data_IF_792341394982
#
_entry.id   IF_792341394982
#
_cell.length_a   1.000
_cell.length_b   1.000
_cell.length_c   1.000
_cell.angle_alpha   90.00
_cell.angle_beta   90.00
_cell.angle_gamma   90.00
#
_symmetry.space_group_name_H-M   'P 1'
#
loop_
_entity.id
_entity.type
_entity.pdbx_description
1 polymer ?
#
# COMPACT_ATOMS: atom_id res chain seq x y z
N UNK A 1 44.09 36.69 -2.80
CA UNK A 1 43.27 37.34 -1.77
C UNK A 1 41.84 37.00 -1.71
N UNK A 2 41.19 36.27 -0.77
CA UNK A 2 40.40 36.39 0.14
C UNK A 2 40.65 34.92 1.10
N UNK A 3 41.58 35.08 2.18
CA UNK A 3 41.09 34.56 3.91
C UNK A 3 39.95 34.74 4.36
N UNK A 4 39.31 34.00 4.81
CA UNK A 4 38.58 34.17 5.98
C UNK A 4 37.50 32.50 6.70
N UNK A 5 37.37 31.79 7.66
CA UNK A 5 38.23 32.00 8.74
C UNK A 5 37.74 31.00 9.49
N UNK A 6 38.42 30.30 10.09
CA UNK A 6 37.91 28.77 11.28
C UNK A 6 37.47 29.63 12.83
N UNK A 7 36.66 29.45 13.10
CA UNK A 7 36.43 29.94 14.13
C UNK A 7 34.68 29.47 14.80
N UNK A 8 34.35 28.79 16.18
CA UNK A 8 34.72 28.43 17.22
C UNK A 8 33.75 27.61 17.65
N UNK A 9 34.09 26.22 18.44
CA UNK A 9 33.55 25.56 19.44
C UNK A 9 33.10 26.55 20.62
N UNK A 10 31.74 26.64 21.04
CA UNK A 10 31.79 26.82 22.24
C UNK A 10 31.34 25.29 22.65
N UNK A 11 31.21 25.95 24.24
CA UNK A 11 31.04 24.92 24.95
C UNK A 11 29.27 24.93 25.33
N UNK A 12 28.83 24.07 25.86
CA UNK A 12 27.88 24.34 27.15
C UNK A 12 26.35 24.07 26.69
N UNK A 13 25.57 23.38 26.63
CA UNK A 13 24.37 22.68 27.68
C UNK A 13 23.87 21.54 27.28
N UNK A 14 23.52 20.61 28.60
CA UNK A 14 22.77 19.62 28.61
C UNK A 14 21.66 19.23 28.53
N UNK A 15 21.00 18.61 27.57
CA UNK A 15 19.79 18.49 26.85
C UNK A 15 19.11 17.15 27.39
N UNK A 16 18.69 17.00 28.48
CA UNK A 16 18.29 15.21 28.64
C UNK A 16 18.27 14.23 28.00
N UNK A 17 17.96 13.25 28.35
CA UNK A 17 17.84 11.42 27.78
C UNK A 17 16.50 11.45 27.42
N UNK A 18 16.22 11.92 26.18
CA UNK A 18 14.37 11.01 25.97
C UNK A 18 14.43 10.12 25.99
N UNK A 19 13.29 9.31 26.42
CA UNK A 19 12.94 7.72 26.29
C UNK A 19 12.88 7.16 24.74
N UNK A 20 13.93 5.91 24.78
CA UNK A 20 13.33 5.11 23.03
C UNK A 20 12.08 4.63 23.26
N UNK A 21 10.99 5.12 22.88
CA UNK A 21 9.68 4.64 22.97
C UNK A 21 8.55 5.72 21.75
N UNK A 22 9.00 6.03 20.95
CA UNK A 22 7.94 6.62 19.90
C UNK A 22 7.83 5.32 18.64
N UNK A 23 6.22 5.17 18.71
CA UNK A 23 5.61 4.30 17.74
C UNK A 23 5.96 5.58 16.29
N UNK A 24 6.53 5.52 15.23
CA UNK A 24 6.96 6.13 14.36
C UNK A 24 5.54 6.50 13.81
N UNK A 25 5.25 7.41 13.74
CA UNK A 25 3.42 7.95 12.65
C UNK A 25 4.33 7.37 11.35
N UNK A 26 3.87 6.58 10.89
CA UNK A 26 3.84 6.28 9.07
C UNK A 26 3.24 7.44 8.64
N UNK A 27 3.57 8.71 8.74
CA UNK A 27 3.01 9.85 7.74
C UNK A 27 3.73 9.40 6.48
N UNK A 28 3.51 9.09 5.42
CA UNK A 28 4.28 8.78 3.82
C UNK A 28 5.15 8.32 4.00
N UNK A 29 5.90 7.23 4.00
CA UNK A 29 6.92 6.32 3.63
C UNK A 29 6.23 6.54 1.96
N UNK A 30 6.83 7.59 1.35
CA UNK A 30 7.32 7.68 -0.09
C UNK A 30 8.40 6.70 -0.48
N UNK A 31 7.74 5.45 -0.78
CA UNK A 31 8.98 4.08 -1.12
C UNK A 31 8.88 4.96 -2.59
N UNK A 32 9.77 6.40 -2.37
CA UNK A 32 10.45 6.16 -3.79
C UNK A 32 11.43 4.99 -4.39
N UNK A 33 11.16 4.44 -4.95
CA UNK A 33 12.05 3.49 -5.94
C UNK A 33 13.28 3.98 -5.80
N UNK A 34 14.46 3.28 -5.41
CA UNK A 34 15.87 3.70 -5.40
C UNK A 34 15.87 3.79 -7.34
N UNK A 35 15.95 5.02 -8.07
CA UNK A 35 16.74 5.18 -9.49
C UNK A 35 18.10 4.42 -10.03
N UNK A 36 18.26 3.11 -9.43
CA UNK A 36 19.42 2.22 -9.90
C UNK A 36 19.83 2.37 -11.17
N UNK A 37 19.12 3.45 -12.16
CA UNK A 37 19.39 3.20 -13.59
C UNK A 37 19.96 4.35 -13.48
N UNK A 38 21.36 4.44 -14.16
CA UNK A 38 22.20 5.90 -14.13
C UNK A 38 21.53 6.48 -14.86
N UNK A 39 21.54 7.57 -15.11
CA UNK A 39 20.51 9.01 -15.59
C UNK A 39 21.28 9.09 -17.04
N UNK A 40 22.46 8.75 -17.14
CA UNK A 40 22.70 8.55 -18.70
C UNK A 40 22.72 7.27 -19.49
N UNK A 41 22.18 6.13 -19.02
CA UNK A 41 21.97 5.04 -19.63
C UNK A 41 20.56 5.24 -20.08
N UNK A 42 20.08 5.62 -21.22
CA UNK A 42 18.35 5.63 -22.18
C UNK A 42 18.18 4.52 -22.88
N UNK A 43 18.62 3.17 -22.73
CA UNK A 43 18.41 1.77 -23.17
C UNK A 43 19.38 0.90 -22.36
N UNK A 44 18.77 0.11 -22.18
CA UNK A 44 19.90 -1.44 -21.24
C UNK A 44 19.21 -2.85 -22.43
N UNK A 45 19.11 -2.37 -23.38
CA UNK A 45 18.94 -3.65 -24.73
C UNK A 45 20.06 -3.61 -25.32
N UNK A 46 20.52 -5.02 -25.39
CA UNK A 46 22.01 -5.10 -25.67
C UNK A 46 21.50 -5.47 -28.00
N UNK A 47 22.51 -5.08 -28.36
CA UNK A 47 22.35 -5.28 -30.23
C UNK A 47 22.68 -6.30 -30.66
N UNK A 48 23.89 -7.25 -29.95
CA UNK A 48 24.55 -8.32 -30.35
C UNK A 48 23.65 -9.73 -30.07
N UNK A 49 24.35 -10.54 -31.23
CA UNK A 49 23.08 -12.24 -31.48
C UNK A 49 22.41 -11.68 -32.60
N UNK A 50 21.70 -13.18 -32.61
CA UNK A 50 20.41 -12.95 -33.43
C UNK A 50 19.06 -13.70 -32.22
N UNK A 51 18.34 -12.94 -33.10
CA UNK A 51 16.48 -12.99 -32.44
C UNK A 51 16.20 -14.43 -31.88
N UNK A 52 15.86 -14.67 -30.80
CA UNK A 52 15.20 -15.78 -30.48
C UNK A 52 13.85 -15.48 -30.04
N UNK A 53 12.70 -16.19 -30.34
CA UNK A 53 11.15 -16.26 -29.64
C UNK A 53 11.25 -16.95 -28.68
N UNK A 54 11.14 -15.84 -27.18
CA UNK A 54 10.85 -16.55 -25.92
C UNK A 54 9.64 -16.62 -25.33
N UNK A 55 9.68 -16.91 -24.20
CA UNK A 55 7.97 -17.45 -23.93
C UNK A 55 8.84 -16.79 -22.32
N UNK A 56 7.72 -16.48 -21.29
CA UNK A 56 7.83 -16.11 -19.92
C UNK A 56 6.72 -16.59 -19.24
N UNK A 57 6.67 -16.99 -18.07
CA UNK A 57 5.72 -17.18 -16.86
C UNK A 57 4.91 -15.47 -16.92
N UNK A 58 4.92 -14.79 -17.25
CA UNK A 58 4.05 -13.21 -17.04
C UNK A 58 2.97 -13.45 -17.51
N UNK A 59 2.27 -13.11 -16.61
CA UNK A 59 0.82 -12.63 -18.02
C UNK A 59 0.46 -11.24 -17.87
N UNK A 60 0.13 -10.54 -18.65
CA UNK A 60 -0.54 -9.09 -19.34
C UNK A 60 -1.61 -8.93 -18.63
N UNK A 61 -1.62 -7.74 -17.60
CA UNK A 61 -2.27 -7.27 -16.71
C UNK A 61 -2.88 -5.94 -17.73
N UNK A 62 -4.11 -5.94 -18.56
CA UNK A 62 -4.67 -4.77 -19.00
C UNK A 62 -5.69 -4.11 -18.42
N UNK A 63 -5.04 -2.66 -18.70
CA UNK A 63 -6.24 -1.67 -17.97
C UNK A 63 -6.70 -0.79 -19.14
N UNK A 64 -8.49 -0.16 -18.31
CA UNK A 64 -8.98 0.10 -19.62
C UNK A 64 -7.97 1.40 -19.53
N UNK A 65 -8.60 2.26 -20.80
CA UNK A 65 -7.70 3.40 -21.51
C UNK A 65 -7.98 4.69 -20.50
N UNK A 66 -8.94 4.99 -19.59
CA UNK A 66 -9.26 6.11 -18.97
C UNK A 66 -9.24 5.71 -17.62
N UNK A 67 -8.57 4.88 -16.94
CA UNK A 67 -8.76 4.87 -15.49
C UNK A 67 -7.64 5.47 -14.10
N UNK A 68 -8.01 6.20 -13.43
CA UNK A 68 -7.52 6.62 -12.62
C UNK A 68 -7.93 5.94 -11.27
N UNK A 69 -7.17 5.74 -10.60
CA UNK A 69 -6.52 5.13 -9.34
C UNK A 69 -6.84 6.00 -8.03
N UNK A 70 -7.85 6.30 -7.51
CA UNK A 70 -7.58 7.10 -6.24
C UNK A 70 -7.42 6.53 -4.67
N UNK A 71 -6.44 7.15 -4.48
CA UNK A 71 -6.06 6.92 -3.40
C UNK A 71 -6.51 7.48 -2.16
N UNK A 72 -7.44 7.21 -1.15
CA UNK A 72 -7.38 7.83 -0.04
C UNK A 72 -6.79 7.35 1.42
N UNK A 73 -6.57 8.26 2.34
CA UNK A 73 -6.45 7.58 3.73
C UNK A 73 -7.78 7.45 4.63
N UNK A 74 -7.88 6.41 5.44
CA UNK A 74 -8.66 6.35 5.90
C UNK A 74 -8.75 6.17 7.89
N UNK A 75 -9.11 6.97 8.59
CA UNK A 75 -8.79 7.63 10.01
C UNK A 75 -10.03 7.28 10.45
N UNK A 76 -10.28 6.76 11.53
CA UNK A 76 -11.26 6.70 12.96
C UNK A 76 -11.19 7.48 14.24
N UNK A 77 -12.12 7.73 14.70
CA UNK A 77 -12.24 8.32 15.82
C UNK A 77 -13.22 8.38 16.53
N UNK A 78 -13.11 7.51 17.68
CA UNK A 78 -11.94 6.91 18.44
C UNK A 78 -11.13 5.73 17.55
N UNK A 79 -9.63 5.56 17.82
CA UNK A 79 -9.22 4.65 17.31
C UNK A 79 -9.60 3.41 17.49
N UNK A 80 -9.14 2.30 16.24
CA UNK A 80 -9.75 0.96 16.26
C UNK A 80 -8.60 0.25 16.07
N UNK A 81 -8.80 -0.49 16.89
CA UNK A 81 -6.96 -1.60 16.98
C UNK A 81 -7.62 -2.58 15.71
N UNK A 82 -8.36 -3.38 15.92
CA UNK A 82 -9.36 -4.29 15.61
C UNK A 82 -9.38 -4.14 13.80
N UNK A 83 -8.44 -4.33 12.92
CA UNK A 83 -8.83 -4.55 11.33
C UNK A 83 -9.90 -5.00 11.01
N UNK A 84 -10.55 -6.13 11.38
CA UNK A 84 -11.76 -6.66 11.19
C UNK A 84 -13.19 -5.76 11.14
N UNK A 85 -13.29 -4.82 12.27
CA UNK A 85 -14.12 -3.86 12.50
C UNK A 85 -13.50 -2.49 11.62
N UNK A 86 -12.46 -2.38 11.49
CA UNK A 86 -12.56 -1.30 10.43
C UNK A 86 -13.20 -1.58 9.19
N UNK A 87 -12.83 -2.91 8.57
CA UNK A 87 -13.31 -3.27 7.32
C UNK A 87 -14.58 -3.13 7.51
N UNK A 88 -15.60 -3.74 8.71
CA UNK A 88 -17.05 -3.98 8.41
C UNK A 88 -17.64 -1.90 8.16
N UNK A 89 -16.92 -1.62 9.16
CA UNK A 89 -17.06 0.17 8.97
C UNK A 89 -17.60 0.84 7.80
N UNK A 90 -16.48 0.53 6.84
CA UNK A 90 -16.17 1.04 5.30
C UNK A 90 -17.44 0.54 4.95
N UNK A 91 -17.76 -1.13 4.63
CA UNK A 91 -18.13 -1.65 4.31
C UNK A 91 -19.72 -1.17 4.69
N UNK A 92 -20.01 -1.04 5.57
CA UNK A 92 -21.46 -0.15 5.91
C UNK A 92 -21.73 0.88 4.89
N UNK A 93 -20.51 2.15 4.60
CA UNK A 93 -20.69 3.02 3.38
C UNK A 93 -20.66 2.43 2.16
N UNK A 94 -20.96 1.37 1.98
CA UNK A 94 -20.86 0.68 0.48
C UNK A 94 -21.82 1.58 -1.04
N UNK A 95 -22.88 2.54 -0.30
CA UNK A 95 -23.83 3.38 -1.55
C UNK A 95 -22.90 4.03 -1.79
N UNK A 96 -22.17 5.12 -0.87
CA UNK A 96 -21.25 5.66 -1.16
C UNK A 96 -19.63 5.68 -1.84
N UNK A 97 -19.07 4.65 -1.40
CA UNK A 97 -18.34 4.07 -1.80
C UNK A 97 -17.92 3.42 -2.83
N UNK A 98 -18.77 2.95 -3.36
CA UNK A 98 -19.34 1.70 -4.60
C UNK A 98 -18.96 0.48 -3.94
N UNK A 99 -19.62 -0.34 -4.56
CA UNK A 99 -18.96 -2.09 -4.99
C UNK A 99 -17.90 -2.49 -5.13
N UNK A 100 -16.98 -1.87 -5.83
CA UNK A 100 -15.73 -1.96 -6.32
C UNK A 100 -14.83 -0.86 -5.72
N UNK A 101 -14.09 -1.75 -4.49
CA UNK A 101 -12.82 -0.86 -3.98
C UNK A 101 -12.23 -1.65 -3.26
N UNK A 102 -10.77 -1.25 -3.08
CA UNK A 102 -9.80 -2.31 -1.91
C UNK A 102 -9.30 -1.02 -1.39
N UNK A 103 -9.37 -2.38 0.30
CA UNK A 103 -9.39 -1.62 1.54
C UNK A 103 -8.17 -2.67 1.92
N UNK A 104 -7.29 -1.89 2.93
CA UNK A 104 -6.27 -2.37 3.87
C UNK A 104 -6.16 -2.52 5.01
N UNK A 105 -7.23 -1.69 5.75
CA UNK A 105 -7.61 -1.13 6.83
C UNK A 105 -6.77 0.10 7.66
N UNK A 106 -5.64 1.04 6.48
CA UNK A 106 -6.13 2.02 6.23
C UNK A 106 -6.16 3.08 5.05
N UNK A 107 -5.37 2.31 4.39
CA UNK A 107 -5.66 3.08 3.04
C UNK A 107 -6.94 2.45 2.01
N UNK A 108 -7.49 3.33 1.70
CA UNK A 108 -9.08 2.43 0.59
C UNK A 108 -8.13 3.02 -1.05
N UNK A 109 -8.81 2.43 -1.81
CA UNK A 109 -8.51 2.94 -3.46
C UNK A 109 -9.75 2.55 -3.97
N UNK A 110 -9.95 3.41 -4.81
CA UNK A 110 -11.23 3.47 -5.26
C UNK A 110 -10.98 3.86 -7.16
N UNK A 111 -12.08 3.21 -7.52
CA UNK A 111 -11.77 3.52 -9.37
C UNK A 111 -12.79 4.68 -9.97
N UNK A 112 -13.12 4.95 -8.93
CA UNK A 112 -14.29 6.84 -8.76
C UNK A 112 -13.91 7.53 -7.54
N UNK A 113 -13.61 8.81 -8.13
CA UNK A 113 -13.20 10.09 -6.82
C UNK A 113 -14.74 10.40 -6.82
N UNK A 114 -14.45 10.37 -4.96
CA UNK A 114 -15.89 10.50 -4.10
C UNK A 114 -15.73 12.43 -4.52
N UNK A 115 -17.07 13.57 -4.46
CA UNK A 115 -17.45 14.48 -4.40
C UNK A 115 -16.40 15.15 -3.88
N UNK A 116 -15.87 15.28 -2.49
CA UNK A 116 -15.78 16.06 -1.36
C UNK A 116 -14.04 15.53 -1.28
N UNK A 117 -12.89 16.12 -1.36
CA UNK A 117 -11.54 15.89 -1.02
C UNK A 117 -11.82 15.01 0.63
N UNK A 118 -12.51 15.80 1.11
CA UNK A 118 -11.96 14.98 2.12
C UNK A 118 -14.17 14.60 2.50
N UNK A 119 -14.53 13.22 3.13
CA UNK A 119 -15.97 13.24 3.40
C UNK A 119 -15.52 12.38 4.62
N UNK A 120 -16.40 12.68 5.97
CA UNK A 120 -17.09 12.38 6.91
C UNK A 120 -17.87 11.40 7.10
N UNK A 121 -17.83 10.17 7.82
CA UNK A 121 -18.90 9.13 8.02
C UNK A 121 -18.87 9.08 8.95
N UNK A 122 -20.48 8.94 9.60
CA UNK A 122 -20.71 7.93 11.00
C UNK A 122 -21.14 6.78 10.56
N UNK A 123 -20.59 6.03 11.66
CA UNK A 123 -20.80 4.43 12.21
C UNK A 123 -20.84 4.08 13.74
N UNK A 124 -21.92 3.21 13.94
CA UNK A 124 -22.30 2.63 15.32
C UNK A 124 -21.08 1.61 16.03
N UNK A 125 -20.55 1.81 16.80
CA UNK A 125 -20.28 0.74 17.24
C UNK A 125 -21.02 -0.58 17.31
N UNK A 126 -20.75 -1.82 17.41
CA UNK A 126 -21.83 -2.89 17.66
C UNK A 126 -21.91 -3.37 19.41
N UNK A 127 -20.72 -3.06 19.72
CA UNK A 127 -20.62 -3.36 21.32
C UNK A 127 -21.31 -2.69 22.21
N UNK A 128 -20.96 -1.15 21.91
CA UNK A 128 -20.64 -0.19 23.10
C UNK A 128 -22.10 1.40 22.40
N UNK A 129 -22.44 0.92 21.17
CA UNK A 129 -22.83 2.09 20.65
C UNK A 129 -22.61 3.10 20.21
N UNK A 130 -20.82 3.29 20.21
CA UNK A 130 -20.36 4.41 20.80
C UNK A 130 -20.57 5.18 19.11
N UNK A 131 -20.32 6.12 19.02
CA UNK A 131 -20.23 7.10 17.79
C UNK A 131 -18.92 7.41 17.11
N UNK A 132 -18.59 6.67 16.05
CA UNK A 132 -17.21 6.65 15.41
C UNK A 132 -17.14 7.42 14.14
N UNK A 133 -16.62 8.36 14.05
CA UNK A 133 -16.57 8.95 13.03
C UNK A 133 -15.00 8.70 12.10
N UNK A 134 -15.91 8.58 11.07
CA UNK A 134 -15.00 7.76 9.70
C UNK A 134 -14.09 8.96 9.12
N UNK A 135 -13.05 9.37 8.70
CA UNK A 135 -12.95 10.09 7.73
C UNK A 135 -11.81 9.47 6.64
N UNK A 136 -12.79 10.13 5.16
CA UNK A 136 -11.95 9.47 4.31
C UNK A 136 -11.58 10.47 3.82
N UNK A 137 -9.90 10.60 3.46
CA UNK A 137 -9.14 11.69 2.54
C UNK A 137 -8.75 11.96 1.71
N UNK A 138 -8.89 12.32 0.60
CA UNK A 138 -8.24 11.91 -0.75
C UNK A 138 -6.63 12.14 -0.32
N UNK A 139 -5.74 11.38 -0.98
CA UNK A 139 -4.10 11.78 -0.49
C UNK A 139 -3.39 11.69 -2.07
N UNK A 140 -4.18 11.15 -2.97
CA UNK A 140 -2.89 10.75 -4.43
C UNK A 140 -4.15 10.12 -5.06
N UNK A 141 -3.74 11.30 -6.62
CA UNK A 141 -4.30 10.36 -7.93
C UNK A 141 -3.14 9.67 -8.79
N UNK A 142 -3.34 8.13 -8.65
CA UNK A 142 -2.42 7.28 -9.05
C UNK A 142 -2.59 6.94 -10.67
N UNK A 143 -1.29 7.45 -11.54
CA UNK A 143 -1.22 6.63 -12.77
C UNK A 143 -1.14 5.48 -12.73
N UNK A 144 -1.08 4.53 -13.74
CA UNK A 144 -1.16 3.68 -13.73
C UNK A 144 -0.06 3.18 -13.80
N UNK A 145 1.21 3.70 -13.86
CA UNK A 145 2.53 3.51 -13.53
C UNK A 145 3.14 3.43 -12.60
N UNK A 146 2.11 4.23 -11.67
CA UNK A 146 2.50 4.62 -10.22
C UNK A 146 3.17 2.85 -9.41
N UNK A 147 4.13 3.07 -8.87
CA UNK A 147 4.77 2.03 -7.72
C UNK A 147 3.20 1.64 -6.88
N UNK A 148 2.48 2.77 -6.45
CA UNK A 148 1.53 2.36 -5.74
C UNK A 148 0.43 1.51 -5.77
N UNK A 149 0.60 1.06 -7.19
CA UNK A 149 -0.50 0.02 -7.86
C UNK A 149 -0.34 -1.31 -7.84
N UNK A 150 1.27 -1.57 -7.30
CA UNK A 150 1.68 -2.66 -6.91
C UNK A 150 0.93 -3.26 -5.70
N UNK A 151 0.81 -2.35 -4.71
CA UNK A 151 -0.15 -2.65 -3.36
C UNK A 151 -1.16 -3.23 -3.72
N UNK A 152 -1.98 -2.33 -4.29
CA UNK A 152 -3.41 -2.96 -4.95
C UNK A 152 -3.52 -4.09 -5.57
N UNK A 153 -2.66 -4.39 -6.99
CA UNK A 153 -2.45 -5.80 -7.86
C UNK A 153 -2.30 -6.52 -6.22
N UNK A 154 -1.01 -6.56 -5.50
CA UNK A 154 -0.89 -7.70 -4.07
C UNK A 154 -2.49 -7.85 -3.46
N UNK A 155 -3.25 -6.71 -3.54
CA UNK A 155 -4.72 -6.75 -2.12
C UNK A 155 -5.71 -7.68 -3.42
N UNK A 156 -6.16 -7.07 -4.66
CA UNK A 156 -6.49 -7.71 -5.57
C UNK A 156 -6.28 -9.43 -6.02
N UNK A 157 -4.84 -9.65 -6.15
CA UNK A 157 -4.74 -11.44 -6.46
C UNK A 157 -4.96 -11.51 -5.04
N UNK A 158 -3.95 -11.14 -3.91
CA UNK A 158 -4.34 -11.88 -3.01
C UNK A 158 -5.74 -12.57 -2.82
N UNK A 159 -6.55 -11.68 -3.47
CA UNK A 159 -8.01 -11.57 -2.64
C UNK A 159 -8.53 -12.95 -4.22
N UNK A 160 -8.51 -12.44 -5.28
CA UNK A 160 -8.79 -13.87 -6.26
C UNK A 160 -8.11 -15.44 -6.01
N UNK A 161 -6.64 -15.06 -5.53
CA UNK A 161 -6.11 -16.73 -5.16
C UNK A 161 -6.96 -17.25 -4.03
N UNK A 162 -7.37 -16.61 -2.92
CA UNK A 162 -8.27 -16.90 -1.65
C UNK A 162 -9.29 -17.48 -1.78
N UNK A 163 -10.25 -17.19 -3.16
CA UNK A 163 -11.56 -17.69 -3.86
C UNK A 163 -11.66 -18.56 -4.69
N UNK A 164 -10.11 -19.18 -5.33
CA UNK A 164 -9.66 -20.13 -6.38
C UNK A 164 -9.40 -21.31 -4.78
N UNK A 165 -9.01 -21.03 -3.55
CA UNK A 165 -8.95 -22.61 -2.53
C UNK A 165 -7.51 -22.00 -2.43
N UNK A 166 -6.68 -21.20 -3.03
CA UNK A 166 -5.14 -21.16 -2.28
C UNK A 166 -5.33 -20.74 -0.94
N UNK A 167 -4.44 -20.99 0.18
CA UNK A 167 -4.16 -20.93 1.51
C UNK A 167 -2.49 -20.21 1.00
N UNK A 168 -2.52 -18.47 1.56
CA UNK A 168 -1.16 -17.81 1.73
C UNK A 168 0.04 -18.64 3.00
N UNK A 169 0.88 -18.61 2.73
CA UNK A 169 1.76 -18.93 3.64
C UNK A 169 3.00 -18.25 2.84
N UNK A 170 3.75 -16.96 4.27
CA UNK A 170 4.15 -16.01 3.36
C UNK A 170 3.88 -14.86 2.78
N UNK A 171 4.54 -15.31 1.35
CA UNK A 171 4.51 -14.69 0.11
C UNK A 171 4.29 -15.32 -1.22
N UNK A 172 3.48 -16.91 -0.76
CA UNK A 172 3.43 -17.83 -1.58
C UNK A 172 2.27 -18.47 -1.21
N UNK A 173 1.54 -19.23 -2.36
CA UNK A 173 0.32 -19.49 -2.02
C UNK A 173 0.06 -21.02 -2.45
N UNK A 174 -0.43 -21.80 -1.78
CA UNK A 174 -0.36 -23.07 -1.93
C UNK A 174 -1.83 -23.80 -2.20
N UNK A 175 -1.83 -24.74 -2.68
CA UNK A 175 -2.93 -25.46 -2.32
C UNK A 175 -3.04 -27.06 -1.84
N UNK A 176 -4.00 -26.72 -0.37
CA UNK A 176 -3.83 -27.69 0.40
C UNK A 176 -4.22 -29.28 0.14
N UNK A 177 -5.29 -29.15 -0.84
CA UNK A 177 -5.98 -30.24 -1.52
C UNK A 177 -4.82 -31.26 -2.61
N UNK A 178 -3.81 -30.37 -2.83
CA UNK A 178 -3.03 -31.25 -4.12
C UNK A 178 -1.86 -31.07 -2.63
N UNK A 179 -1.58 -31.55 -1.50
CA UNK A 179 -0.55 -31.99 -0.92
C UNK A 179 0.27 -32.88 -1.16
N UNK A 180 1.64 -32.78 -1.73
CA UNK A 180 2.42 -34.51 -1.35
C UNK A 180 2.68 -35.29 -0.59
N UNK A 181 2.15 -36.20 -1.06
CA UNK A 181 2.56 -36.93 1.08
C UNK A 181 3.91 -37.86 0.25
N UNK A 182 5.03 -37.43 1.22
CA UNK A 182 6.31 -37.84 0.94
C UNK A 182 6.48 -38.99 2.06
N UNK A 183 6.48 -40.35 1.96
CA UNK A 183 6.28 -41.33 3.25
C UNK A 183 8.01 -41.30 4.03
N UNK A 184 8.93 -40.74 3.24
CA UNK A 184 10.44 -41.24 3.87
C UNK A 184 10.55 -40.42 4.59
N UNK A 185 10.08 -39.33 4.74
CA UNK A 185 10.88 -38.03 5.84
C UNK A 185 9.61 -37.91 6.83
N UNK A 186 10.41 -37.97 8.30
CA UNK A 186 9.47 -37.91 9.55
C UNK A 186 10.11 -36.66 9.90
#
# INVERSE_FOLDING_TARGET
MEALSLGEKGAGAAAAAQPFGGRRRRGDIVIEEPRTRPAHIQDKKGSTGHPVPLVTNFFRVSSTPSWALYQYNVSFAPEIDYRGVRFSMVKEHIELIGETYAFDGMILFLPKRLEQKETVLFSKRRNDDADIKITITLTNELPPTSPTCIQLYNILFRKALHEIGMQQIGRNNYNPDMAAYVPQHK
#
